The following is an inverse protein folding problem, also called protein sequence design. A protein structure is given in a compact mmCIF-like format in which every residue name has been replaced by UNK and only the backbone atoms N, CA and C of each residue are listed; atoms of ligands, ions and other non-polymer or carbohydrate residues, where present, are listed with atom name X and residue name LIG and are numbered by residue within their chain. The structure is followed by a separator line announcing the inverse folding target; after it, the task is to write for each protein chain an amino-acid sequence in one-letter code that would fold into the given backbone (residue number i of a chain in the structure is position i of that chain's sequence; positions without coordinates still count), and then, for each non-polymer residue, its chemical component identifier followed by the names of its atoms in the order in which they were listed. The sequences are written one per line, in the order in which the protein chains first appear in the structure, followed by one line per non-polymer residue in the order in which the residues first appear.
data_IF_083141787901
#
_entry.id   IF_083141787901
#
_cell.length_a   1.000
_cell.length_b   1.000
_cell.length_c   1.000
_cell.angle_alpha   90.00
_cell.angle_beta   90.00
_cell.angle_gamma   90.00
#
_symmetry.space_group_name_H-M   'P 1'
#
loop_
_entity.id
_entity.type
_entity.pdbx_description
1 polymer ?
#
# COMPACT_ATOMS: atom_id res chain seq x y z
N UNK A 1 -33.34 32.27 3.31
CA UNK A 1 -32.12 32.48 4.05
C UNK A 1 -31.93 31.28 5.06
N UNK A 2 -30.90 29.97 4.51
CA UNK A 2 -30.69 28.85 5.12
C UNK A 2 -29.07 29.42 5.23
N UNK A 3 -28.84 30.37 6.27
CA UNK A 3 -27.14 30.42 6.33
C UNK A 3 -26.29 28.89 7.11
N UNK A 4 -25.31 28.29 5.55
CA UNK A 4 -24.65 27.67 5.58
C UNK A 4 -23.54 28.05 7.08
N UNK A 5 -23.72 27.51 7.84
CA UNK A 5 -22.75 27.58 8.73
C UNK A 5 -21.70 26.56 8.68
N UNK A 6 -20.33 27.55 7.84
CA UNK A 6 -19.14 26.97 7.88
C UNK A 6 -18.30 26.70 8.97
N UNK A 7 -18.33 25.68 9.66
CA UNK A 7 -17.54 25.26 11.03
C UNK A 7 -16.25 24.70 9.96
N UNK A 8 -15.01 25.32 10.37
CA UNK A 8 -13.66 25.62 9.76
C UNK A 8 -13.13 24.58 10.67
N UNK A 9 -13.53 23.78 11.27
CA UNK A 9 -12.81 23.24 12.75
C UNK A 9 -12.99 21.79 12.26
N UNK A 10 -14.49 21.57 12.16
CA UNK A 10 -14.68 19.85 11.95
C UNK A 10 -14.13 19.14 10.77
N UNK A 11 -14.38 20.28 9.56
CA UNK A 11 -13.87 19.16 7.96
C UNK A 11 -12.05 19.39 8.26
N UNK A 12 -11.31 20.07 9.20
CA UNK A 12 -9.84 19.70 9.43
C UNK A 12 -9.82 18.13 9.99
N UNK A 13 -10.45 18.29 10.80
CA UNK A 13 -10.05 16.11 11.70
C UNK A 13 -10.30 15.45 10.42
N UNK A 14 -11.17 15.17 9.37
CA UNK A 14 -11.42 14.38 8.65
C UNK A 14 -9.95 14.18 7.56
N UNK A 15 -9.28 14.98 7.40
CA UNK A 15 -8.01 15.48 6.46
C UNK A 15 -6.90 14.39 7.26
N UNK A 16 -6.59 14.37 8.14
CA UNK A 16 -5.70 14.11 8.76
C UNK A 16 -4.92 12.47 8.45
N UNK A 17 -6.18 11.65 7.74
CA UNK A 17 -5.60 10.39 7.69
C UNK A 17 -5.33 9.88 6.04
N UNK A 18 -5.16 11.09 5.83
CA UNK A 18 -5.28 10.62 4.01
C UNK A 18 -3.70 9.85 3.58
N UNK A 19 -3.66 8.49 3.95
CA UNK A 19 -2.64 7.94 3.65
C UNK A 19 -2.58 7.46 2.43
N UNK A 20 -1.74 7.21 1.57
CA UNK A 20 -1.93 6.62 0.06
C UNK A 20 -3.05 4.92 0.62
N UNK A 21 -3.80 5.12 -0.44
CA UNK A 21 -4.81 3.65 -0.30
C UNK A 21 -3.79 2.64 -1.05
N UNK A 22 -3.57 1.23 -0.80
CA UNK A 22 -3.11 0.14 -1.29
C UNK A 22 -4.25 0.02 -3.23
N UNK A 23 -3.55 0.19 -3.91
CA UNK A 23 -4.87 -0.54 -5.25
C UNK A 23 -3.95 -1.12 -6.14
N UNK A 24 -5.10 -1.92 -7.28
CA UNK A 24 -4.25 -2.79 -8.15
C UNK A 24 -3.52 -2.80 -8.83
N UNK A 25 -2.95 -1.09 -8.88
CA UNK A 25 -1.52 -1.25 -9.58
C UNK A 25 -0.36 -1.46 -8.87
N UNK A 26 -0.41 -1.61 -7.33
CA UNK A 26 0.26 -1.32 -6.12
C UNK A 26 1.11 -2.99 -6.28
N UNK A 27 -0.07 -4.16 -6.71
CA UNK A 27 0.39 -5.34 -6.80
C UNK A 27 1.27 -5.67 -7.51
N UNK A 28 1.78 -4.78 -8.71
CA UNK A 28 3.06 -4.95 -9.61
C UNK A 28 3.98 -4.20 -9.56
N UNK A 29 4.22 -3.29 -8.16
CA UNK A 29 5.73 -2.69 -7.61
C UNK A 29 6.28 -3.31 -6.66
N UNK A 30 7.57 -3.89 -7.93
CA UNK A 30 8.57 -4.08 -7.09
C UNK A 30 9.43 -3.25 -7.29
N UNK A 31 10.66 -3.18 -5.98
CA UNK A 31 11.63 -2.15 -5.62
C UNK A 31 12.43 -2.45 -7.19
N UNK A 32 12.69 -1.28 -7.66
CA UNK A 32 13.86 -1.58 -8.74
C UNK A 32 15.14 -0.95 -8.06
N UNK A 33 15.08 -0.39 -7.26
CA UNK A 33 15.90 0.78 -6.96
C UNK A 33 16.94 0.03 -5.25
N UNK A 34 16.88 -1.00 -5.10
CA UNK A 34 17.74 -1.66 -4.03
C UNK A 34 19.14 -0.87 -3.61
N UNK A 35 19.97 -0.42 -4.73
CA UNK A 35 21.09 -0.10 -4.52
C UNK A 35 21.36 1.76 -4.44
N UNK A 36 20.15 2.28 -4.53
CA UNK A 36 20.45 3.81 -4.23
C UNK A 36 20.51 3.82 -2.89
N UNK A 37 19.83 3.48 -2.48
CA UNK A 37 19.99 3.29 -0.62
C UNK A 37 20.42 2.09 0.55
N UNK A 38 21.06 2.89 1.46
CA UNK A 38 21.77 1.02 1.39
C UNK A 38 21.66 0.66 3.10
N UNK A 39 20.10 0.89 3.41
CA UNK A 39 19.52 0.29 5.16
C UNK A 39 19.16 -1.08 4.41
N UNK A 40 19.38 -1.54 6.01
CA UNK A 40 19.15 -2.85 6.21
C UNK A 40 17.33 -3.27 7.16
N UNK A 41 16.45 -2.34 6.16
CA UNK A 41 15.02 -2.23 7.09
C UNK A 41 14.35 -3.76 6.34
N UNK A 42 13.61 -4.09 7.51
CA UNK A 42 12.95 -5.86 7.20
C UNK A 42 11.05 -4.75 6.99
N UNK A 43 11.04 -5.81 5.55
CA UNK A 43 9.69 -5.16 5.26
C UNK A 43 8.64 -6.34 4.65
N UNK A 44 7.66 -6.47 4.89
CA UNK A 44 6.71 -7.42 3.91
C UNK A 44 6.31 -6.66 2.82
N UNK A 45 6.27 -7.51 1.49
CA UNK A 45 5.68 -6.69 0.73
C UNK A 45 4.80 -8.27 -0.33
N UNK A 46 3.67 -8.00 -0.94
CA UNK A 46 2.74 -8.81 -1.94
C UNK A 46 3.67 -9.30 -2.96
N UNK A 47 3.94 -10.23 -3.14
CA UNK A 47 4.52 -11.06 -4.47
C UNK A 47 2.88 -11.59 -5.39
N UNK A 48 3.10 -11.16 -6.35
CA UNK A 48 1.74 -11.82 -7.31
C UNK A 48 2.29 -13.39 -7.66
N UNK A 49 3.48 -13.78 -7.40
CA UNK A 49 3.72 -15.38 -8.33
C UNK A 49 3.49 -16.23 -7.06
N UNK A 50 3.98 -15.77 -5.43
CA UNK A 50 3.52 -16.13 -4.76
C UNK A 50 2.44 -16.18 -3.93
N UNK A 51 1.65 -15.68 -4.53
CA UNK A 51 0.29 -15.01 -4.01
C UNK A 51 0.16 -14.76 -2.20
N UNK A 52 1.06 -14.34 -1.53
CA UNK A 52 1.65 -13.99 -0.20
C UNK A 52 2.47 -12.57 -0.53
N UNK A 53 2.04 -12.20 1.24
CA UNK A 53 3.35 -11.29 1.75
C UNK A 53 4.44 -11.99 2.26
N UNK A 54 5.43 -11.38 1.36
CA UNK A 54 7.15 -12.07 1.70
C UNK A 54 7.61 -10.94 2.20
N UNK A 55 8.46 -11.30 3.14
CA UNK A 55 9.59 -10.56 3.99
C UNK A 55 10.94 -10.56 2.69
N UNK A 56 11.24 -8.91 3.04
CA UNK A 56 11.86 -8.31 1.81
C UNK A 56 12.77 -7.42 2.99
N UNK A 57 14.22 -7.04 2.09
CA UNK A 57 14.96 -6.06 2.45
C UNK A 57 14.51 -5.00 1.83
N UNK A 58 14.30 -3.60 2.85
CA UNK A 58 13.63 -2.27 2.39
C UNK A 58 14.70 -0.95 2.67
N UNK A 59 15.44 -0.92 1.06
CA UNK A 59 16.81 0.21 1.24
C UNK A 59 16.56 1.69 1.95
N UNK A 60 15.40 1.59 2.03
CA UNK A 60 14.98 3.39 3.10
C UNK A 60 14.89 4.57 2.38
N UNK A 61 14.94 4.03 0.73
CA UNK A 61 14.09 5.51 0.45
C UNK A 61 12.88 4.88 -0.88
N UNK A 62 12.45 5.82 -1.64
CA UNK A 62 11.53 5.75 -2.85
C UNK A 62 10.50 4.53 -2.55
N UNK A 63 9.46 4.54 -1.35
CA UNK A 63 9.00 3.65 -1.00
C UNK A 63 7.82 3.64 -1.84
N UNK A 64 7.39 2.07 -1.88
CA UNK A 64 6.12 1.70 -2.73
C UNK A 64 4.79 1.60 -1.56
N UNK A 65 3.88 1.87 -2.32
CA UNK A 65 2.96 1.58 -1.58
C UNK A 65 2.80 -0.32 -1.13
N UNK A 66 3.36 -1.27 -2.17
CA UNK A 66 3.42 -1.97 -1.64
C UNK A 66 4.70 -2.64 -0.68
N UNK A 67 4.59 -1.91 0.65
CA UNK A 67 5.47 -1.48 1.55
C UNK A 67 5.58 -1.90 2.99
N UNK A 68 5.50 -2.84 3.73
CA UNK A 68 4.20 -2.80 5.29
C UNK A 68 5.57 -3.34 6.44
N UNK A 69 5.66 -2.48 7.51
CA UNK A 69 6.49 -3.25 8.32
C UNK A 69 5.79 -4.64 8.80
N UNK A 70 4.83 -4.68 8.59
CA UNK A 70 4.33 -6.44 9.01
C UNK A 70 3.56 -6.73 8.15
N UNK A 71 3.57 -8.06 8.37
CA UNK A 71 2.82 -9.15 7.35
C UNK A 71 1.12 -8.96 7.29
N UNK A 72 0.71 -8.40 9.01
CA UNK A 72 -0.74 -8.61 8.93
C UNK A 72 -0.79 -7.44 7.95
N UNK A 73 -0.38 -5.97 8.38
CA UNK A 73 -0.38 -4.84 7.50
C UNK A 73 -0.58 -5.22 5.86
N UNK A 74 0.31 -5.91 5.43
CA UNK A 74 0.73 -6.32 4.19
C UNK A 74 -0.90 -7.24 3.77
N UNK A 75 -1.20 -8.27 4.35
CA UNK A 75 -1.85 -9.37 4.03
C UNK A 75 -3.58 -8.46 4.16
N UNK A 76 -3.66 -7.48 5.12
CA UNK A 76 -5.23 -6.56 5.07
C UNK A 76 -5.23 -5.53 4.17
N UNK A 77 -4.35 -5.63 3.79
CA UNK A 77 -4.07 -3.97 2.42
C UNK A 77 -4.40 -4.86 0.94
N UNK A 78 -3.63 -5.47 0.59
CA UNK A 78 -2.85 -5.98 -0.73
C UNK A 78 -3.47 -7.63 -0.91
N UNK A 79 -4.02 -8.38 -0.06
CA UNK A 79 -4.36 -9.29 -0.49
C UNK A 79 -5.72 -9.74 -0.83
N UNK A 80 -7.19 -8.97 -0.64
CA UNK A 80 -8.35 -9.07 -1.62
C UNK A 80 -8.20 -8.06 -2.57
N UNK A 81 -7.40 -7.39 -2.62
CA UNK A 81 -7.13 -6.56 -3.94
C UNK A 81 -6.66 -7.38 -5.17
N UNK A 82 -5.42 -7.97 -4.53
CA UNK A 82 -3.85 -8.44 -5.84
C UNK A 82 -4.65 -9.94 -5.67
N UNK A 83 -5.29 -10.96 -5.05
CA UNK A 83 -5.93 -11.99 -5.84
C UNK A 83 -7.19 -12.17 -6.30
N UNK A 84 -8.00 -10.81 -6.09
CA UNK A 84 -9.39 -10.55 -7.01
C UNK A 84 -8.64 -10.74 -8.08
N UNK A 85 -7.71 -9.75 -8.66
CA UNK A 85 -7.20 -8.90 -9.61
C UNK A 85 -6.23 -10.93 -10.49
N UNK A 86 -6.04 -11.62 -9.32
CA UNK A 86 -5.50 -12.91 -9.83
C UNK A 86 -6.67 -13.59 -10.90
N UNK A 87 -7.69 -13.57 -9.78
CA UNK A 87 -9.03 -14.64 -10.04
C UNK A 87 -9.55 -13.80 -11.41
N UNK A 88 -9.64 -12.62 -11.61
CA UNK A 88 -10.22 -11.82 -12.73
C UNK A 88 -9.53 -12.22 -14.45
N UNK A 89 -8.04 -12.51 -14.07
CA UNK A 89 -6.91 -12.64 -15.27
C UNK A 89 -7.55 -14.19 -15.82
N UNK A 90 -7.45 -15.11 -14.48
CA UNK A 90 -7.56 -16.49 -15.11
C UNK A 90 -9.16 -16.91 -15.72
N UNK A 91 -9.78 -16.21 -15.40
CA UNK A 91 -11.19 -16.25 -16.30
C UNK A 91 -11.01 -15.33 -17.35
N UNK A 92 -10.33 -15.11 -18.11
CA UNK A 92 -10.21 -14.69 -19.60
C UNK A 92 -9.25 -15.79 -20.46
#
# INVERSE_FOLDING_TARGET
MTSKILIPSLYLILQVCNGAKFRESDCFLTESFMDLCKADIPVYRWDMSLEKCIPVTYGGCAKTNNNFVTKQKCQKAAEPICKRLLNLRDAL
#
